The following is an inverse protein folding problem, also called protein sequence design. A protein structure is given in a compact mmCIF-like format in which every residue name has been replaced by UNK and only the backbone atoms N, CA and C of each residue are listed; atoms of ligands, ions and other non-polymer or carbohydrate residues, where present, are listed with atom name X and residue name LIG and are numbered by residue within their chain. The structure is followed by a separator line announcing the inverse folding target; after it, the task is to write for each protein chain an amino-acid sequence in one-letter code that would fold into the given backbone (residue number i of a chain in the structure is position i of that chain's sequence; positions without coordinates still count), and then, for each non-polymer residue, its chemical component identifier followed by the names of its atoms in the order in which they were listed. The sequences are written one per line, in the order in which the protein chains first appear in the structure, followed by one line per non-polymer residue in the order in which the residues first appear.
data_IF_227581139373
#
_entry.id   IF_227581139373
#
_cell.length_a   1.000
_cell.length_b   1.000
_cell.length_c   1.000
_cell.angle_alpha   90.00
_cell.angle_beta   90.00
_cell.angle_gamma   90.00
#
_symmetry.space_group_name_H-M   'P 1'
#
loop_
_entity.id
_entity.type
_entity.pdbx_description
1 polymer ?
#
# COMPACT_ATOMS: atom_id res chain seq x y z
N UNK A 1 3.58 3.12 20.24
CA UNK A 1 2.34 3.38 19.99
C UNK A 1 2.10 3.23 18.56
N UNK A 2 2.04 2.47 17.53
CA UNK A 2 2.04 2.38 16.30
C UNK A 2 0.08 2.54 16.09
N UNK A 3 -0.57 3.50 14.88
CA UNK A 3 -1.52 2.90 14.37
C UNK A 3 -1.85 2.65 13.26
N UNK A 4 -3.29 1.89 13.04
CA UNK A 4 -3.70 1.50 11.97
C UNK A 4 -3.80 3.17 10.80
N UNK A 5 -3.19 2.73 9.55
CA UNK A 5 -3.29 4.34 8.66
C UNK A 5 -4.35 4.47 8.41
N UNK A 6 -5.71 3.67 8.77
CA UNK A 6 -7.09 3.67 7.64
C UNK A 6 -7.97 4.34 8.85
N UNK A 7 -7.80 3.35 9.82
CA UNK A 7 -8.67 3.27 11.04
C UNK A 7 -8.18 4.26 12.21
N UNK A 8 -7.23 4.47 11.93
CA UNK A 8 -6.54 4.91 13.47
C UNK A 8 -6.41 4.25 14.65
N UNK A 9 -7.48 3.17 14.50
CA UNK A 9 -7.04 2.24 15.75
C UNK A 9 -5.60 1.78 16.66
N UNK A 10 -5.22 1.76 17.78
CA UNK A 10 -4.05 1.38 18.48
C UNK A 10 -3.67 0.04 17.61
N UNK A 11 -2.67 -0.31 17.46
CA UNK A 11 -2.26 -1.71 17.06
C UNK A 11 -0.81 -2.08 17.60
N UNK A 12 -0.58 -3.32 17.59
CA UNK A 12 0.66 -4.13 17.82
C UNK A 12 1.56 -3.16 16.49
N UNK A 13 3.16 -2.73 17.68
CA UNK A 13 4.53 -2.50 17.05
C UNK A 13 4.30 -3.58 15.68
N UNK A 14 4.45 -4.79 15.90
CA UNK A 14 4.32 -6.06 14.56
C UNK A 14 3.16 -5.65 13.59
N UNK A 15 1.88 -5.18 13.82
CA UNK A 15 1.22 -5.44 12.66
C UNK A 15 0.70 -3.67 12.10
N UNK A 16 0.53 -3.85 10.55
CA UNK A 16 0.85 -2.68 9.64
C UNK A 16 -0.57 -2.42 9.96
N UNK A 17 -1.85 -3.25 9.87
CA UNK A 17 -2.99 -2.44 9.70
C UNK A 17 -4.25 -3.40 10.40
N UNK A 18 -4.94 -3.06 11.74
CA UNK A 18 -6.19 -3.80 11.79
C UNK A 18 -6.67 -4.63 10.92
N UNK A 19 -7.52 -5.60 11.95
CA UNK A 19 -8.35 -6.34 10.69
C UNK A 19 -9.30 -5.52 10.35
N UNK A 20 -10.43 -4.89 10.88
CA UNK A 20 -10.86 -3.55 10.12
C UNK A 20 -10.28 -2.90 9.11
N UNK A 21 -9.20 -2.11 9.48
CA UNK A 21 -8.44 -1.94 8.10
C UNK A 21 -8.22 -2.79 7.36
N UNK A 22 -7.83 -3.69 7.32
CA UNK A 22 -7.39 -4.83 5.92
C UNK A 22 -9.18 -4.72 5.20
N UNK A 23 -10.23 -5.01 5.94
CA UNK A 23 -11.44 -5.23 5.49
C UNK A 23 -12.25 -4.06 5.06
N UNK A 24 -11.58 -2.69 4.98
CA UNK A 24 -11.88 -2.10 4.36
C UNK A 24 -11.01 -1.46 2.61
N UNK A 25 -10.48 -2.26 2.58
CA UNK A 25 -9.37 -2.58 1.53
C UNK A 25 -9.91 -3.66 0.49
N UNK A 26 -10.23 -4.74 1.21
CA UNK A 26 -11.26 -5.88 0.44
C UNK A 26 -12.17 -6.77 1.55
N UNK A 27 -12.74 -7.11 1.35
CA UNK A 27 -13.69 -7.84 2.47
C UNK A 27 -12.79 -9.43 2.87
N UNK A 28 -11.97 -9.86 1.77
CA UNK A 28 -11.43 -11.05 2.33
C UNK A 28 -10.07 -11.16 2.41
N UNK A 29 -9.17 -9.99 2.37
CA UNK A 29 -8.08 -9.63 2.67
C UNK A 29 -7.67 -9.64 4.26
N UNK A 30 -6.69 -10.87 4.50
CA UNK A 30 -6.42 -11.20 5.89
C UNK A 30 -5.01 -10.67 6.58
N UNK A 31 -4.28 -10.64 5.37
CA UNK A 31 -2.75 -9.80 5.70
C UNK A 31 -2.63 -8.99 4.47
N UNK A 32 -1.60 -8.28 4.75
CA UNK A 32 -0.72 -7.65 3.37
C UNK A 32 1.27 -7.28 3.84
N UNK A 33 1.43 -8.63 3.15
CA UNK A 33 2.82 -8.27 2.93
C UNK A 33 3.65 -7.27 2.72
N UNK A 34 4.85 -6.73 3.38
CA UNK A 34 5.34 -5.88 2.36
C UNK A 34 6.30 -5.71 1.40
N UNK A 35 6.06 -5.63 0.29
CA UNK A 35 6.64 -5.42 -0.75
C UNK A 35 8.33 -5.39 -0.51
N UNK A 36 9.67 -6.34 -0.74
CA UNK A 36 10.77 -6.66 -0.91
C UNK A 36 11.73 -5.62 -1.54
N UNK A 37 11.15 -4.47 -1.33
CA UNK A 37 11.66 -2.73 -1.98
C UNK A 37 12.08 -1.97 -0.79
N UNK A 38 13.46 -1.39 -1.10
CA UNK A 38 13.99 -0.16 -0.19
C UNK A 38 12.71 0.62 -0.42
N UNK A 39 12.80 2.37 0.60
CA UNK A 39 12.24 3.37 0.46
C UNK A 39 12.22 4.38 -1.07
N UNK A 40 13.47 3.83 -1.72
CA UNK A 40 13.96 4.53 -2.87
C UNK A 40 13.63 3.43 -4.03
N UNK A 41 13.50 2.59 -4.21
CA UNK A 41 13.13 1.49 -4.85
C UNK A 41 11.69 1.52 -5.58
N UNK A 42 10.42 1.61 -4.53
CA UNK A 42 9.60 1.63 -4.30
C UNK A 42 8.99 2.96 -4.71
N UNK A 43 9.84 4.16 -4.78
CA UNK A 43 9.45 5.44 -5.52
C UNK A 43 9.82 5.41 -6.96
N UNK A 44 11.22 4.69 -7.45
CA UNK A 44 11.22 4.34 -8.70
C UNK A 44 10.38 3.48 -9.23
N UNK A 45 10.07 2.25 -8.81
CA UNK A 45 8.77 1.21 -9.38
C UNK A 45 6.97 2.26 -9.28
N UNK A 46 7.35 3.38 -8.50
CA UNK A 46 6.06 3.77 -8.74
C UNK A 46 5.81 4.61 -9.86
N UNK A 47 6.91 5.45 -10.21
CA UNK A 47 7.54 6.51 -11.09
C UNK A 47 7.04 5.72 -12.50
N UNK A 48 7.91 4.07 -12.59
CA UNK A 48 8.28 3.98 -13.57
C UNK A 48 6.41 2.99 -13.91
N UNK A 49 5.67 2.90 -12.96
CA UNK A 49 3.95 2.33 -13.05
C UNK A 49 3.32 3.22 -13.48
N UNK A 50 3.75 4.75 -13.48
CA UNK A 50 2.95 5.67 -13.79
C UNK A 50 2.89 5.94 -15.42
N UNK A 51 3.74 5.70 -16.23
CA UNK A 51 4.06 5.70 -17.35
C UNK A 51 3.16 4.53 -18.37
N UNK A 52 3.00 4.17 -17.37
CA UNK A 52 2.17 2.50 -18.12
C UNK A 52 0.66 2.23 -17.64
N UNK A 53 0.35 3.21 -16.66
CA UNK A 53 -0.71 3.31 -16.40
C UNK A 53 -1.97 4.78 -16.59
N UNK A 54 -1.25 5.98 -17.62
CA UNK A 54 -1.47 6.90 -17.96
C UNK A 54 -1.66 6.59 -19.54
N UNK A 55 -3.20 7.08 -20.10
CA UNK A 55 -3.57 6.77 -20.99
C UNK A 55 -3.32 8.00 -21.44
N UNK A 56 -2.23 8.88 -21.28
CA UNK A 56 -1.57 9.97 -22.00
C UNK A 56 -0.23 9.44 -23.14
N UNK A 57 0.07 8.45 -22.09
CA UNK A 57 1.35 7.59 -23.63
C UNK A 57 0.80 7.23 -25.04
N UNK A 58 0.16 7.48 -26.04
CA UNK A 58 -0.08 7.81 -27.06
C UNK A 58 -0.33 8.96 -27.67
N UNK A 59 0.68 9.54 -28.11
CA UNK A 59 0.92 10.75 -29.09
C UNK A 59 1.82 10.33 -30.28
N UNK A 60 1.68 10.03 -31.01
CA UNK A 60 2.25 10.39 -32.65
C UNK A 60 3.89 10.65 -31.98
#
# INVERSE_FOLDING_TARGET
MKRCPITYDVISDQENYSQRGLHLLSPQLKNLSPLDLSADEQRQEAIARVGKMSKASKRN
#
